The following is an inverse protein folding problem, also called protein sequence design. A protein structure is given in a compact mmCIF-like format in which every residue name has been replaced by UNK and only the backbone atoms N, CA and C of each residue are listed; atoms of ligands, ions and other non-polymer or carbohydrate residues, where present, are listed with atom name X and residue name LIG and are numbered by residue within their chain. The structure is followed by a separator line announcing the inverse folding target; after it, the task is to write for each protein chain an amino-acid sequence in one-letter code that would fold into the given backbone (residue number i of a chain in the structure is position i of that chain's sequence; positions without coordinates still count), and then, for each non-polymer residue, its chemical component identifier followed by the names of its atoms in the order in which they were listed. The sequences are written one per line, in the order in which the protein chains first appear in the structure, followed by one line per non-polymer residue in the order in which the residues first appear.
data_IF_757993561294
#
_entry.id   IF_757993561294
#
_cell.length_a   1.000
_cell.length_b   1.000
_cell.length_c   1.000
_cell.angle_alpha   90.00
_cell.angle_beta   90.00
_cell.angle_gamma   90.00
#
_symmetry.space_group_name_H-M   'P 1'
#
loop_
_entity.id
_entity.type
_entity.pdbx_description
1 polymer ?
#
# COMPACT_ATOMS: atom_id res chain seq x y z
N UNK A 1 -16.11 -2.00 -2.87
CA UNK A 1 -14.83 -2.69 -1.51
C UNK A 1 -13.61 -2.18 -1.69
N UNK A 2 -13.01 -1.61 -0.72
CA UNK A 2 -11.48 -0.76 -0.18
C UNK A 2 -10.74 -1.82 0.38
N UNK A 3 -9.23 -1.39 0.00
CA UNK A 3 -8.19 -1.55 0.47
C UNK A 3 -8.06 -0.76 2.22
N UNK A 4 -7.88 -1.46 2.75
CA UNK A 4 -7.70 -0.67 4.47
C UNK A 4 -6.61 -1.06 4.88
N UNK A 5 -6.05 0.26 5.44
CA UNK A 5 -4.91 -0.13 7.05
C UNK A 5 -5.26 0.40 8.00
N UNK A 6 -5.06 -0.21 9.20
CA UNK A 6 -5.27 0.34 10.36
C UNK A 6 -5.56 1.64 11.00
N UNK A 7 -5.90 2.56 11.67
CA UNK A 7 -5.78 3.00 12.64
C UNK A 7 -4.23 3.11 13.63
N UNK A 8 -3.23 3.60 13.36
CA UNK A 8 -1.87 3.06 14.03
C UNK A 8 -1.16 4.28 14.66
N UNK A 9 -0.01 4.69 15.23
CA UNK A 9 0.77 5.66 15.36
C UNK A 9 1.43 6.30 13.94
N UNK A 10 1.17 5.81 12.89
CA UNK A 10 1.82 6.28 11.92
C UNK A 10 0.73 7.47 11.56
N UNK A 11 -0.46 6.83 11.52
CA UNK A 11 -1.48 7.37 11.12
C UNK A 11 -1.53 8.73 12.07
N UNK A 12 -1.69 8.91 13.04
CA UNK A 12 -1.87 9.81 14.45
C UNK A 12 -0.61 10.79 14.09
N UNK A 13 0.54 10.11 13.73
CA UNK A 13 2.30 11.10 13.27
C UNK A 13 1.70 11.76 11.91
N UNK A 14 1.19 11.26 10.47
CA UNK A 14 0.78 11.83 9.16
C UNK A 14 -0.27 13.05 9.76
N UNK A 15 -1.54 12.97 10.81
CA UNK A 15 -2.49 13.56 11.38
C UNK A 15 -1.82 15.07 11.33
N UNK A 16 -0.88 15.08 12.53
CA UNK A 16 0.15 15.77 13.31
C UNK A 16 0.78 16.77 12.06
N UNK A 17 1.58 15.84 11.28
CA UNK A 17 2.04 16.50 10.37
C UNK A 17 1.68 17.11 9.07
N UNK A 18 0.33 17.04 8.72
CA UNK A 18 -0.51 17.42 8.12
C UNK A 18 -1.34 18.69 8.73
N UNK A 19 -0.89 19.14 9.89
CA UNK A 19 -1.60 20.53 10.89
C UNK A 19 -2.21 19.78 11.32
N UNK A 20 -3.16 18.81 11.84
CA UNK A 20 -4.09 18.65 12.53
C UNK A 20 -4.23 19.43 13.97
N UNK A 21 -5.23 19.99 14.43
CA UNK A 21 -4.83 19.96 15.84
C UNK A 21 -4.77 18.92 16.91
N UNK A 22 -3.85 19.17 17.99
CA UNK A 22 -3.61 17.99 18.63
C UNK A 22 -4.63 17.25 19.56
N UNK A 23 -5.81 18.74 20.07
CA UNK A 23 -7.05 17.75 20.57
C UNK A 23 -7.60 17.30 19.26
N UNK A 24 -7.79 17.03 18.10
CA UNK A 24 -7.79 16.10 17.44
C UNK A 24 -7.33 14.59 17.12
N UNK A 25 -6.16 15.26 17.29
CA UNK A 25 -5.50 13.71 17.16
C UNK A 25 -5.92 13.14 18.64
N UNK A 26 -5.44 13.52 19.53
CA UNK A 26 -5.70 13.05 21.12
C UNK A 26 -7.15 12.10 21.14
N UNK A 27 -8.43 13.06 20.35
CA UNK A 27 -9.36 12.42 20.32
C UNK A 27 -9.55 11.15 19.52
N UNK A 28 -9.27 11.20 18.23
CA UNK A 28 -9.06 10.22 17.11
C UNK A 28 -8.61 9.04 18.08
N UNK A 29 -7.33 8.83 18.54
CA UNK A 29 -6.69 7.81 19.37
C UNK A 29 -7.46 7.47 20.13
N UNK A 30 -8.02 8.14 21.23
CA UNK A 30 -8.76 8.04 22.52
C UNK A 30 -9.95 7.41 21.89
N UNK A 31 -10.63 7.41 20.76
CA UNK A 31 -12.02 7.18 20.33
C UNK A 31 -11.42 6.07 19.61
N UNK A 32 -9.83 5.45 19.17
CA UNK A 32 -10.34 4.45 18.28
C UNK A 32 -9.50 3.27 19.16
N UNK A 33 -8.73 3.78 19.92
CA UNK A 33 -8.82 2.61 21.44
C UNK A 33 -9.89 2.15 22.14
N UNK A 34 -11.02 3.28 22.36
CA UNK A 34 -12.23 2.14 23.31
C UNK A 34 -12.84 1.43 22.28
N UNK A 35 -13.05 1.82 20.87
CA UNK A 35 -13.64 1.45 19.97
C UNK A 35 -12.82 -0.17 19.33
N UNK A 36 -11.66 -0.30 20.25
CA UNK A 36 -10.70 -1.72 19.76
C UNK A 36 -10.51 -1.39 18.16
N UNK A 37 -10.55 0.23 17.46
CA UNK A 37 -9.92 0.06 15.92
C UNK A 37 -8.35 0.33 16.03
N UNK A 38 -7.89 0.64 16.93
CA UNK A 38 -6.26 0.93 17.13
C UNK A 38 -5.36 0.03 16.94
N UNK A 39 -4.55 -0.37 15.97
CA UNK A 39 -3.73 -1.55 15.91
C UNK A 39 -1.86 -1.14 16.03
N UNK A 40 -1.44 -2.07 16.78
CA UNK A 40 -0.48 -2.05 17.97
C UNK A 40 0.24 -3.29 17.46
N UNK A 41 1.49 -3.72 17.20
CA UNK A 41 2.27 -4.69 16.86
C UNK A 41 1.92 -6.19 17.91
N UNK A 42 1.02 -5.84 19.46
CA UNK A 42 0.48 -6.72 20.45
C UNK A 42 -0.95 -7.17 19.67
N UNK A 43 -1.64 -6.33 18.58
CA UNK A 43 -2.92 -6.67 18.01
C UNK A 43 -2.91 -7.67 17.57
N UNK A 44 -4.28 -8.39 17.66
CA UNK A 44 -4.49 -9.65 17.76
C UNK A 44 -4.66 -9.83 15.65
N UNK A 45 -4.46 -10.96 15.03
CA UNK A 45 -4.34 -10.79 13.89
C UNK A 45 -5.53 -11.08 13.08
N UNK A 46 -6.57 -10.19 12.55
CA UNK A 46 -7.13 -10.08 11.99
C UNK A 46 -8.36 -11.98 11.39
N UNK A 47 -9.39 -12.22 11.38
CA UNK A 47 -9.33 -13.54 10.43
C UNK A 47 -9.88 -13.13 9.23
N UNK A 48 -9.04 -13.45 8.16
CA UNK A 48 -9.81 -13.45 6.61
C UNK A 48 -10.31 -14.94 5.46
N UNK A 49 -10.73 -14.65 5.20
CA UNK A 49 -11.35 -15.89 4.36
C UNK A 49 -9.99 -16.21 3.31
N UNK A 50 -9.12 -15.18 2.78
CA UNK A 50 -8.09 -15.28 2.38
C UNK A 50 -6.90 -14.84 2.46
N UNK A 51 -6.08 -15.11 3.01
CA UNK A 51 -4.47 -14.78 3.32
C UNK A 51 -3.30 -14.40 2.14
N UNK A 52 -2.75 -13.67 1.34
CA UNK A 52 -2.14 -13.15 0.40
C UNK A 52 -0.88 -12.43 1.22
N UNK A 53 0.11 -13.22 1.10
CA UNK A 53 1.63 -13.08 1.43
C UNK A 53 1.99 -12.04 0.25
N UNK A 54 3.41 -11.25 0.76
CA UNK A 54 4.18 -10.17 0.01
C UNK A 54 5.85 -9.74 0.62
N UNK A 55 6.34 -10.95 0.48
CA UNK A 55 7.72 -10.66 0.66
C UNK A 55 8.25 -9.01 0.27
N UNK A 56 8.08 -8.02 1.35
CA UNK A 56 8.89 -7.10 0.88
C UNK A 56 10.44 -6.79 0.26
N UNK A 57 10.81 -7.90 1.05
CA UNK A 57 12.52 -7.83 0.22
C UNK A 57 12.80 -8.39 -1.29
N UNK A 58 11.32 -8.98 -1.88
CA UNK A 58 11.94 -9.67 -3.45
C UNK A 58 11.31 -7.92 -4.42
N UNK A 59 10.59 -7.08 -3.57
CA UNK A 59 9.99 -5.91 -4.69
C UNK A 59 11.26 -5.24 -5.38
N UNK A 60 11.14 -5.27 -6.37
CA UNK A 60 12.29 -4.16 -7.10
C UNK A 60 11.46 -3.20 -8.05
N UNK A 61 12.08 -2.45 -8.86
CA UNK A 61 11.50 -1.22 -9.13
C UNK A 61 11.22 -1.81 -10.91
N UNK A 62 9.78 -0.88 -10.79
CA UNK A 62 9.04 -2.10 -12.10
C UNK A 62 8.25 -0.76 -12.55
N UNK A 63 7.81 -0.67 -14.10
CA UNK A 63 6.70 -0.22 -14.66
C UNK A 63 5.35 -0.95 -14.99
N UNK A 64 4.08 -0.06 -14.61
CA UNK A 64 3.32 -0.60 -15.43
C UNK A 64 3.09 -0.32 -16.67
N UNK A 65 2.66 -1.22 -17.90
CA UNK A 65 1.93 -1.46 -19.02
C UNK A 65 3.33 -2.54 -20.23
N UNK A 66 2.75 -1.87 -21.47
CA UNK A 66 2.74 -1.33 -21.91
C UNK A 66 1.26 -0.62 -22.39
N UNK A 67 -0.03 -1.71 -22.26
CA UNK A 67 -1.32 -1.72 -22.33
C UNK A 67 -2.28 -1.70 -21.38
N UNK A 68 -2.07 -2.58 -20.43
CA UNK A 68 -2.96 -2.59 -19.23
C UNK A 68 -1.87 -1.90 -17.65
N UNK A 69 -2.58 -1.52 -16.84
CA UNK A 69 -2.22 -0.99 -15.43
C UNK A 69 -1.59 -2.16 -14.84
N UNK A 70 -2.00 -3.09 -14.97
CA UNK A 70 -2.00 -4.77 -14.47
C UNK A 70 -0.64 -5.10 -14.82
N UNK A 71 -0.19 -5.26 -15.87
CA UNK A 71 0.96 -5.37 -16.54
C UNK A 71 2.12 -5.35 -15.83
N UNK A 72 2.51 -5.75 -14.92
CA UNK A 72 4.06 -5.36 -14.38
C UNK A 72 5.29 -6.19 -15.07
N UNK A 73 6.31 -4.65 -15.17
CA UNK A 73 7.79 -4.80 -16.38
C UNK A 73 8.55 -4.80 -15.30
N UNK A 74 9.45 -5.34 -15.01
CA UNK A 74 10.71 -5.07 -14.05
C UNK A 74 11.47 -4.01 -15.24
N UNK A 75 12.13 -3.56 -13.95
CA UNK A 75 12.72 -2.47 -15.27
C UNK A 75 14.39 -2.69 -15.55
N UNK A 76 14.59 -3.70 -15.26
CA UNK A 76 15.69 -4.24 -15.88
C UNK A 76 15.12 -5.00 -17.19
N UNK A 77 13.86 -5.67 -17.19
CA UNK A 77 13.24 -6.46 -18.53
C UNK A 77 12.69 -5.41 -18.99
N UNK A 78 12.58 -4.38 -19.10
CA UNK A 78 11.85 -2.68 -19.93
C UNK A 78 11.73 -2.92 -21.34
N UNK A 79 13.49 -3.12 -21.89
CA UNK A 79 13.47 -3.50 -22.82
C UNK A 79 12.72 -4.24 -23.76
N UNK A 80 13.05 -5.44 -23.31
CA UNK A 80 12.49 -6.92 -23.72
C UNK A 80 10.86 -6.68 -23.79
N UNK A 81 10.50 -6.46 -23.02
CA UNK A 81 8.65 -6.02 -22.66
C UNK A 81 8.67 -4.97 -24.04
N UNK A 82 9.04 -3.79 -24.56
CA UNK A 82 8.33 -2.91 -25.30
C UNK A 82 9.04 -3.78 -26.84
N UNK A 83 10.18 -4.47 -27.02
CA UNK A 83 10.33 -4.93 -28.32
C UNK A 83 9.26 -5.99 -28.46
N UNK A 84 9.13 -6.62 -27.60
CA UNK A 84 8.26 -8.04 -27.67
C UNK A 84 6.44 -6.94 -28.26
N UNK A 85 6.16 -6.06 -27.51
CA UNK A 85 4.70 -5.26 -27.62
C UNK A 85 4.72 -4.69 -28.92
N UNK A 86 5.88 -3.93 -29.39
CA UNK A 86 5.98 -2.98 -30.76
C UNK A 86 7.13 -3.31 -31.78
N UNK A 87 7.76 -4.05 -31.68
CA UNK A 87 8.62 -5.23 -32.74
C UNK A 87 8.13 -4.89 -34.01
N UNK A 88 7.00 -4.98 -34.54
CA UNK A 88 6.37 -4.85 -36.15
C UNK A 88 5.49 -3.52 -36.16
N UNK A 89 5.52 -2.78 -35.19
CA UNK A 89 4.68 -1.34 -35.52
C UNK A 89 6.32 -0.64 -35.60
N UNK A 90 7.27 -0.56 -35.12
CA UNK A 90 8.45 0.57 -35.44
C UNK A 90 9.69 -0.09 -36.88
N UNK A 91 9.10 -0.71 -37.57
CA UNK A 91 9.70 -0.89 -38.97
C UNK A 91 8.80 -0.20 -40.22
#
# INVERSE_FOLDING_TARGET
TCGLFHVDNETLRYMRMTGRPEEVVDLVEKYCKAQGMFHTDDSPEPLFDEVLELDLSTVEPSMAGPRRPQDRVSLSGLSDALRETFGDQMA
#
